data_IF_275475281926
#
_entry.id   IF_275475281926
#
_cell.length_a   1.000
_cell.length_b   1.000
_cell.length_c   1.000
_cell.angle_alpha   90.00
_cell.angle_beta   90.00
_cell.angle_gamma   90.00
#
_symmetry.space_group_name_H-M   'P 1'
#
loop_
_entity.id
_entity.type
_entity.pdbx_description
1 polymer ?
#
# COMPACT_ATOMS: atom_id res chain seq x y z
N UNK A 1 21.93 -5.97 16.87
CA UNK A 1 21.22 -6.88 17.27
C UNK A 1 19.96 -7.92 16.54
N UNK A 2 19.79 -9.11 16.94
CA UNK A 2 18.99 -10.23 15.97
C UNK A 2 17.87 -9.90 15.70
N UNK A 3 17.18 -10.01 14.55
CA UNK A 3 15.39 -9.33 14.31
C UNK A 3 14.81 -10.79 14.74
N UNK A 4 14.66 -10.84 15.60
CA UNK A 4 14.27 -12.41 16.43
C UNK A 4 13.66 -13.34 15.74
N UNK A 5 12.51 -14.49 15.71
CA UNK A 5 12.23 -15.52 14.73
C UNK A 5 11.57 -15.10 13.57
N UNK A 6 11.52 -13.47 13.55
CA UNK A 6 10.54 -13.53 12.47
C UNK A 6 11.78 -12.49 10.96
N UNK A 7 12.76 -12.49 12.15
CA UNK A 7 13.86 -12.46 11.12
C UNK A 7 14.92 -13.89 10.73
N UNK A 8 14.68 -14.57 11.64
CA UNK A 8 15.61 -15.77 11.33
C UNK A 8 14.74 -16.61 9.86
N UNK A 9 13.21 -16.51 10.08
CA UNK A 9 12.46 -17.16 9.11
C UNK A 9 12.58 -16.89 7.59
N UNK A 10 12.94 -14.94 8.04
CA UNK A 10 13.09 -14.23 6.21
C UNK A 10 14.59 -14.64 6.10
N UNK A 11 15.77 -14.82 6.48
CA UNK A 11 16.86 -15.12 6.55
C UNK A 11 16.76 -16.46 5.96
N UNK A 12 16.01 -17.49 6.04
CA UNK A 12 16.03 -18.74 5.76
C UNK A 12 15.43 -19.02 4.33
N UNK A 13 14.33 -18.00 3.94
CA UNK A 13 13.67 -17.73 2.73
C UNK A 13 14.70 -16.84 1.55
N UNK A 14 16.18 -16.23 2.32
CA UNK A 14 16.79 -15.70 1.23
C UNK A 14 16.31 -14.42 1.30
N UNK A 15 15.98 -13.95 2.00
CA UNK A 15 15.80 -12.44 2.36
C UNK A 15 16.76 -11.65 2.43
N UNK A 16 16.24 -10.46 1.48
CA UNK A 16 18.10 -9.79 1.45
C UNK A 16 17.68 -7.78 2.55
N UNK A 17 18.17 -8.41 3.04
CA UNK A 17 18.59 -6.67 4.28
C UNK A 17 19.49 -5.82 3.07
N UNK A 18 18.80 -4.30 3.48
CA UNK A 18 18.93 -3.31 3.18
C UNK A 18 18.84 -1.92 3.78
N UNK A 19 19.77 -1.08 3.81
CA UNK A 19 19.79 -0.13 4.62
C UNK A 19 19.27 0.72 3.98
N UNK A 20 18.37 1.90 4.40
CA UNK A 20 17.92 2.86 3.78
C UNK A 20 17.74 4.29 4.80
N UNK A 21 18.72 5.29 3.93
CA UNK A 21 18.66 6.82 4.52
C UNK A 21 17.81 7.56 4.30
N UNK A 22 17.08 8.06 5.29
CA UNK A 22 16.67 9.82 5.20
C UNK A 22 16.97 10.53 4.68
N UNK A 23 16.62 11.55 3.51
CA UNK A 23 16.85 12.31 2.82
C UNK A 23 15.86 13.41 2.79
N UNK A 24 14.65 13.34 3.22
CA UNK A 24 13.92 14.48 2.81
C UNK A 24 12.62 14.02 3.94
N UNK A 25 11.86 14.64 4.47
CA UNK A 25 10.47 14.66 5.64
C UNK A 25 9.88 15.75 5.08
N UNK A 26 8.16 15.33 5.19
CA UNK A 26 7.40 16.36 4.18
C UNK A 26 6.06 15.90 5.21
N UNK A 27 5.46 16.94 5.43
CA UNK A 27 4.56 16.58 6.08
C UNK A 27 2.96 17.05 4.75
N UNK A 28 2.26 15.74 4.35
CA UNK A 28 1.63 16.46 3.26
C UNK A 28 0.08 16.79 3.90
N UNK A 29 -0.05 15.98 5.12
CA UNK A 29 -1.57 16.36 5.18
C UNK A 29 -1.22 15.87 6.79
N UNK A 30 -2.43 16.39 7.79
CA UNK A 30 -2.63 16.35 9.18
C UNK A 30 -2.24 15.26 9.68
N UNK A 31 -2.45 13.77 8.80
CA UNK A 31 -2.35 12.69 9.10
C UNK A 31 -1.50 11.81 8.11
N UNK A 32 -0.66 12.61 7.27
CA UNK A 32 -0.26 11.62 6.15
C UNK A 32 1.50 12.38 6.65
N UNK A 33 2.57 11.62 6.07
CA UNK A 33 3.40 12.19 6.24
C UNK A 33 4.30 11.47 5.22
N UNK A 34 5.29 11.96 4.56
CA UNK A 34 6.07 11.79 3.41
C UNK A 34 7.75 11.62 3.95
N UNK A 35 8.54 10.53 3.75
CA UNK A 35 10.10 10.49 3.96
C UNK A 35 10.46 10.06 2.89
N UNK A 36 11.66 11.12 2.26
CA UNK A 36 12.31 11.02 1.02
C UNK A 36 13.69 9.97 1.51
N UNK A 37 14.26 8.41 0.67
CA UNK A 37 15.28 7.92 1.02
C UNK A 37 15.87 7.47 -0.36
N UNK A 38 17.41 7.28 0.21
CA UNK A 38 18.12 6.60 -0.40
C UNK A 38 18.20 4.83 0.19
N UNK A 39 17.83 4.04 -1.43
CA UNK A 39 17.88 2.52 -1.28
C UNK A 39 18.75 1.56 -0.82
N UNK A 40 19.58 1.74 -0.47
CA UNK A 40 20.95 1.55 -0.36
C UNK A 40 21.15 -0.05 -1.37
N UNK A 41 21.09 0.44 -2.73
CA UNK A 41 21.23 -0.50 -3.61
C UNK A 41 19.63 -1.14 -4.22
N UNK A 42 19.03 -1.23 -3.35
CA UNK A 42 17.71 -1.79 -3.54
C UNK A 42 16.99 -2.40 -4.96
N UNK A 43 16.88 -1.15 -5.62
CA UNK A 43 16.09 -0.98 -6.77
C UNK A 43 16.90 -1.26 -8.36
N UNK A 44 18.70 -1.10 -7.99
CA UNK A 44 19.02 -1.75 -8.75
C UNK A 44 19.27 -3.36 -8.86
N UNK A 45 18.74 -4.13 -7.42
CA UNK A 45 18.62 -5.81 -7.61
C UNK A 45 17.34 -5.77 -8.39
N UNK A 46 16.11 -5.47 -7.96
CA UNK A 46 15.48 -5.81 -8.04
C UNK A 46 14.17 -5.64 -8.81
N UNK A 47 14.17 -4.53 -10.06
CA UNK A 47 13.46 -3.76 -10.53
C UNK A 47 12.01 -3.05 -9.99
N UNK A 48 11.35 -2.62 -10.29
CA UNK A 48 10.03 -1.93 -10.16
C UNK A 48 8.81 -2.45 -10.58
N UNK A 49 8.11 -2.27 -10.04
CA UNK A 49 7.03 -3.03 -10.32
C UNK A 49 5.85 -2.37 -9.55
N UNK A 50 4.25 -1.96 -10.12
CA UNK A 50 2.96 -1.57 -9.09
C UNK A 50 2.76 -2.33 -8.31
N UNK A 51 2.62 -1.07 -7.03
CA UNK A 51 1.96 -1.83 -5.17
C UNK A 51 3.31 -2.04 -4.36
N UNK A 52 4.81 -2.20 -5.24
CA UNK A 52 5.84 -2.81 -4.51
C UNK A 52 6.09 -2.42 -3.44
N UNK A 53 6.67 -3.12 -2.12
CA UNK A 53 6.89 -2.90 -0.50
C UNK A 53 7.46 -3.34 -0.01
N UNK A 54 8.59 -2.93 1.05
CA UNK A 54 9.06 -3.26 1.91
C UNK A 54 9.16 -3.79 3.19
N UNK A 55 9.75 -4.36 3.92
CA UNK A 55 9.53 -4.79 5.83
C UNK A 55 10.55 -3.70 6.04
N UNK A 56 9.92 -2.60 6.87
CA UNK A 56 11.39 -1.82 7.64
C UNK A 56 11.29 -2.25 8.94
N UNK A 57 11.96 -2.39 9.82
CA UNK A 57 12.12 -2.84 10.64
C UNK A 57 12.87 -1.22 11.98
N UNK A 58 11.47 -1.04 12.82
CA UNK A 58 11.48 -0.14 13.48
C UNK A 58 11.98 -0.52 15.13
N UNK A 59 12.58 0.15 15.52
CA UNK A 59 13.00 -0.59 17.23
C UNK A 59 12.31 0.49 18.18
N UNK A 60 11.80 -0.59 18.94
CA UNK A 60 10.93 -0.07 20.40
C UNK A 60 10.86 -1.14 21.53
N UNK A 61 11.16 0.04 22.69
CA UNK A 61 11.33 -0.49 23.94
C UNK A 61 12.73 -2.11 24.21
N UNK A 62 13.53 -1.95 23.12
CA UNK A 62 14.99 -2.68 22.88
C UNK A 62 14.18 -4.17 22.13
N UNK A 63 13.38 -3.73 21.02
CA UNK A 63 12.60 -4.82 20.40
C UNK A 63 12.48 -4.61 19.39
N UNK A 64 13.01 -5.60 18.09
CA UNK A 64 12.40 -4.84 16.64
C UNK A 64 11.15 -5.30 16.65
N UNK A 65 10.27 -4.34 15.85
CA UNK A 65 9.44 -4.28 14.88
C UNK A 65 9.22 -4.01 13.49
N UNK A 66 8.85 -5.35 12.80
CA UNK A 66 8.58 -4.99 11.01
C UNK A 66 7.23 -4.51 11.02
N UNK A 67 7.46 -3.39 10.08
CA UNK A 67 5.84 -2.85 9.42
C UNK A 67 6.39 -2.98 7.95
N UNK A 68 5.22 -3.14 7.14
CA UNK A 68 5.14 -2.95 5.43
C UNK A 68 4.68 -1.22 4.74
N UNK A 69 5.77 -1.44 4.31
CA UNK A 69 5.07 -0.56 3.23
C UNK A 69 5.58 -0.17 2.08
N UNK A 70 4.72 0.83 1.10
CA UNK A 70 4.53 0.56 -0.09
C UNK A 70 6.00 1.71 -0.38
N UNK A 71 6.90 1.11 -1.47
CA UNK A 71 7.46 2.25 -2.14
C UNK A 71 6.34 3.62 -3.19
N UNK A 72 7.20 4.69 -3.50
CA UNK A 72 6.25 5.88 -3.91
C UNK A 72 7.44 6.11 -4.59
N UNK A 73 7.27 6.65 -5.89
CA UNK A 73 8.17 6.96 -7.31
C UNK A 73 9.76 6.11 -6.77
N UNK A 74 9.67 4.69 -7.08
CA UNK A 74 10.49 4.66 -7.17
C UNK A 74 11.65 4.59 -7.77
N UNK A 75 12.62 5.17 -7.86
CA UNK A 75 13.66 5.92 -9.22
C UNK A 75 14.96 4.22 -9.05
N UNK A 76 14.97 4.25 -10.15
CA UNK A 76 16.42 3.34 -10.09
C UNK A 76 17.67 3.52 -10.35
N UNK A 77 17.48 4.82 -10.87
CA UNK A 77 18.78 5.63 -11.43
C UNK A 77 19.51 6.31 -10.73
N UNK A 78 18.84 6.66 -9.67
CA UNK A 78 19.10 7.58 -8.81
C UNK A 78 19.04 6.50 -7.42
N UNK A 79 18.65 5.37 -7.28
CA UNK A 79 18.62 4.70 -5.86
C UNK A 79 17.64 5.52 -5.18
N UNK A 80 16.77 5.76 -5.15
CA UNK A 80 15.98 6.75 -4.40
C UNK A 80 13.89 6.25 -4.30
N UNK A 81 13.34 6.26 -2.95
CA UNK A 81 12.40 6.48 -3.32
C UNK A 81 11.21 7.14 -2.00
N UNK A 82 10.43 7.34 -2.15
CA UNK A 82 9.67 7.83 -0.75
C UNK A 82 8.99 6.62 -0.46
N UNK A 83 8.25 6.53 1.30
CA UNK A 83 7.43 6.30 1.95
C UNK A 83 6.57 7.31 2.51
N UNK A 84 5.43 7.00 2.18
CA UNK A 84 3.89 7.86 2.97
C UNK A 84 3.19 6.90 4.40
N UNK A 85 3.65 7.46 5.29
CA UNK A 85 3.10 7.11 6.06
C UNK A 85 1.86 8.05 7.31
N UNK A 86 0.20 7.08 6.85
CA UNK A 86 -0.93 7.36 7.59
C UNK A 86 -0.35 7.17 8.90
N UNK A 87 -0.50 8.66 9.68
CA UNK A 87 -0.29 8.87 11.06
C UNK A 87 -1.28 8.16 11.96
N UNK A 88 -0.94 6.95 12.90
CA UNK A 88 -1.79 6.99 14.20
C UNK A 88 -0.93 6.41 15.40
N UNK A 89 -1.01 6.29 16.48
CA UNK A 89 -0.85 5.48 17.36
C UNK A 89 -0.18 4.22 16.88
N UNK A 90 1.42 4.32 17.26
CA UNK A 90 2.32 3.01 16.55
C UNK A 90 3.79 3.57 16.55
N UNK A 91 4.77 2.49 16.60
CA UNK A 91 6.16 2.59 16.36
C UNK A 91 6.77 3.14 15.55
N UNK A 92 6.35 2.71 14.05
CA UNK A 92 6.36 3.33 12.59
C UNK A 92 6.03 5.00 13.07
N UNK A 93 4.83 5.22 13.05
CA UNK A 93 4.18 6.90 12.80
C UNK A 93 5.35 7.50 13.77
N UNK A 94 5.44 6.99 15.46
CA UNK A 94 6.37 7.97 16.27
C UNK A 94 7.55 8.28 15.73
N UNK A 95 7.93 7.11 15.15
CA UNK A 95 9.38 7.06 14.37
C UNK A 95 9.39 8.22 13.19
N UNK A 96 8.64 7.92 12.10
CA UNK A 96 8.27 8.73 11.41
C UNK A 96 8.41 10.43 11.50
N UNK A 97 7.68 10.66 12.62
CA UNK A 97 7.52 12.00 13.36
C UNK A 97 8.67 12.63 13.00
N UNK A 98 9.75 12.13 13.97
CA UNK A 98 10.80 12.38 14.21
C UNK A 98 12.37 12.54 12.95
N UNK A 99 11.62 11.20 12.59
CA UNK A 99 12.87 11.00 11.51
C UNK A 99 13.66 12.43 11.05
N UNK A 100 14.82 12.83 10.22
CA UNK A 100 14.77 13.80 9.81
C UNK A 100 16.46 13.15 8.83
N UNK A 101 16.76 13.90 7.86
CA UNK A 101 17.50 13.31 6.39
C UNK A 101 19.21 12.77 7.52
N UNK A 102 19.37 11.84 7.23
CA UNK A 102 20.75 11.20 7.76
C UNK A 102 20.32 10.17 8.35
N UNK A 103 19.13 10.01 9.09
CA UNK A 103 18.59 9.04 10.02
C UNK A 103 18.30 7.59 9.43
N UNK A 104 18.72 6.62 9.63
CA UNK A 104 18.71 5.10 9.51
C UNK A 104 17.52 4.07 9.40
N UNK A 105 16.47 3.39 8.53
CA UNK A 105 15.96 2.62 8.93
C UNK A 105 16.77 1.05 8.20
N UNK A 106 16.78 -0.52 8.60
CA UNK A 106 16.88 -1.34 7.98
C UNK A 106 15.55 -1.68 7.37
N UNK A 107 15.87 -2.53 6.30
CA UNK A 107 14.69 -2.51 5.32
C UNK A 107 14.83 -4.23 5.23
N UNK A 108 13.76 -5.02 4.77
CA UNK A 108 13.77 -6.61 4.19
C UNK A 108 12.97 -6.20 2.86
N UNK A 109 12.97 -7.14 1.54
CA UNK A 109 12.37 -7.10 0.63
C UNK A 109 12.02 -8.65 0.79
N UNK A 110 10.59 -9.19 0.30
CA UNK A 110 10.19 -10.37 0.35
C UNK A 110 8.96 -10.40 0.11
N UNK A 111 8.91 -11.35 -0.92
CA UNK A 111 7.23 -11.55 -1.13
C UNK A 111 6.49 -10.61 -1.61
N UNK A 112 6.92 -9.21 -2.27
CA UNK A 112 6.34 -8.58 -3.12
C UNK A 112 6.41 -8.37 -4.42
N UNK A 113 5.18 -8.85 -5.29
CA UNK A 113 5.23 -9.26 -7.00
C UNK A 113 3.91 -8.44 -7.33
N UNK A 114 3.82 -8.19 -8.42
CA UNK A 114 2.88 -7.40 -9.75
C UNK A 114 2.93 -8.62 -10.30
N UNK A 115 1.21 -8.92 -11.20
CA UNK A 115 1.16 -9.65 -12.34
C UNK A 115 0.28 -8.66 -13.46
N UNK A 116 0.64 -8.24 -14.17
CA UNK A 116 -0.43 -7.67 -15.25
C UNK A 116 -1.41 -7.95 -15.36
N UNK A 117 -2.50 -8.63 -14.90
CA UNK A 117 -3.58 -8.75 -15.52
C UNK A 117 -3.92 -9.24 -17.12
N UNK A 118 -4.04 -10.58 -17.23
CA UNK A 118 -4.10 -10.89 -18.73
C UNK A 118 -5.81 -11.72 -18.96
N UNK A 119 -6.61 -11.37 -19.78
CA UNK A 119 -6.60 -10.09 -20.85
C UNK A 119 -6.58 -8.55 -19.61
N UNK A 120 -5.77 -7.72 -20.36
CA UNK A 120 -5.57 -6.25 -20.14
C UNK A 120 -6.55 -5.88 -19.34
N UNK A 121 -6.58 -5.66 -18.17
CA UNK A 121 -8.10 -5.57 -17.61
C UNK A 121 -9.28 -3.81 -18.25
N UNK A 122 -10.65 -3.88 -18.56
CA UNK A 122 -11.17 -3.08 -18.89
C UNK A 122 -11.75 -2.21 -17.76
N UNK A 123 -11.19 -2.21 -16.94
CA UNK A 123 -11.72 -1.45 -15.50
C UNK A 123 -10.81 -1.66 -14.02
N UNK A 124 -10.63 -0.94 -13.35
CA UNK A 124 -9.66 -1.25 -12.17
C UNK A 124 -11.00 -1.18 -11.17
N UNK A 125 -11.26 -1.87 -10.27
CA UNK A 125 -12.37 -1.81 -8.75
C UNK A 125 -11.50 -1.45 -7.64
N UNK A 126 -10.72 -0.53 -7.09
CA UNK A 126 -9.71 -0.23 -6.03
C UNK A 126 -10.79 0.09 -4.72
N UNK A 127 -10.72 -0.45 -3.60
CA UNK A 127 -10.68 -0.43 -2.80
C UNK A 127 -9.94 -0.15 -1.56
N UNK A 128 -9.63 0.93 -0.76
CA UNK A 128 -8.75 1.13 -0.09
C UNK A 128 -8.65 2.14 0.95
N UNK A 129 -8.10 2.53 2.12
CA UNK A 129 -7.61 3.80 2.33
C UNK A 129 -6.64 4.38 3.07
N UNK A 130 -6.00 5.42 3.49
CA UNK A 130 -4.56 5.83 3.71
C UNK A 130 -3.48 5.01 3.65
N UNK A 131 -3.62 3.75 4.50
CA UNK A 131 -2.44 3.31 4.45
C UNK A 131 -2.23 2.78 3.37
N UNK A 132 -2.95 2.68 1.93
CA UNK A 132 -3.10 1.49 1.04
C UNK A 132 -3.09 2.82 -0.40
N UNK A 133 -2.96 3.77 0.00
CA UNK A 133 -2.82 4.66 -1.12
C UNK A 133 -2.01 4.89 -2.00
N UNK A 134 -0.37 4.81 -1.21
CA UNK A 134 0.80 4.56 -2.14
C UNK A 134 0.71 3.78 -3.34
N UNK A 135 -0.53 2.58 -3.07
CA UNK A 135 0.07 1.40 -3.69
C UNK A 135 -1.16 1.64 -5.08
N UNK A 136 -2.61 2.06 -4.35
CA UNK A 136 -3.24 2.62 -5.82
C UNK A 136 -2.96 3.77 -6.45
N UNK A 137 -2.13 4.87 -5.54
CA UNK A 137 -1.71 5.66 -6.85
C UNK A 137 -0.44 4.64 -7.96
N UNK A 138 0.56 3.93 -7.22
CA UNK A 138 1.27 3.13 -8.22
C UNK A 138 0.23 2.19 -9.02
N UNK A 139 -0.42 1.67 -9.15
CA UNK A 139 -1.99 1.21 -9.72
C UNK A 139 -2.36 1.75 -10.84
N UNK A 140 -2.83 3.12 -10.62
CA UNK A 140 -3.38 4.50 -11.74
C UNK A 140 -2.01 4.60 -12.19
N UNK A 141 -0.81 4.57 -12.11
CA UNK A 141 0.51 5.09 -12.84
C UNK A 141 0.47 4.42 -13.66
N UNK A 142 0.48 2.87 -13.21
CA UNK A 142 0.78 1.76 -14.54
C UNK A 142 -0.41 1.53 -15.21
N UNK A 143 -1.68 2.19 -15.28
CA UNK A 143 -2.88 1.89 -15.79
C UNK A 143 -3.38 3.26 -16.09
N UNK A 144 -2.40 4.06 -17.18
CA UNK A 144 -2.74 5.67 -16.97
C UNK A 144 -4.39 5.91 -17.81
N UNK A 145 -4.90 5.11 -19.01
CA UNK A 145 -6.17 4.73 -19.96
C UNK A 145 -7.06 4.24 -19.22
N UNK A 146 -6.37 3.43 -18.23
CA UNK A 146 -7.72 2.25 -18.12
C UNK A 146 -8.99 3.20 -16.60
N UNK A 147 -10.18 2.96 -16.89
CA UNK A 147 -11.33 3.40 -16.42
C UNK A 147 -10.58 2.91 -14.62
N UNK A 148 -11.16 3.95 -13.98
CA UNK A 148 -10.92 3.16 -12.89
C UNK A 148 -12.28 3.55 -11.88
N UNK A 149 -12.89 2.58 -10.48
CA UNK A 149 -13.55 3.00 -9.48
C UNK A 149 -13.15 2.55 -8.73
N UNK A 150 -12.80 3.91 -7.22
CA UNK A 150 -12.01 3.67 -6.82
C UNK A 150 -13.28 3.92 -5.20
N UNK A 151 -13.01 3.60 -4.02
CA UNK A 151 -13.57 2.95 -2.96
C UNK A 151 -12.61 3.70 -1.73
N UNK A 152 -12.37 5.05 -1.25
CA UNK A 152 -11.88 4.62 -0.49
C UNK A 152 -12.13 5.74 0.94
N UNK A 153 -11.89 5.05 2.16
CA UNK A 153 -12.61 5.20 3.61
C UNK A 153 -11.24 6.29 3.52
N UNK A 154 -12.01 7.54 4.53
CA UNK A 154 -10.97 8.94 4.63
C UNK A 154 -11.62 9.75 5.51
N UNK A 155 -10.95 10.22 5.93
CA UNK A 155 -11.55 11.24 6.95
C UNK A 155 -11.81 12.68 6.33
N UNK A 156 -12.84 13.77 6.36
CA UNK A 156 -13.33 14.69 5.21
C UNK A 156 -11.73 15.73 5.44
N UNK A 157 -10.69 16.08 6.35
CA UNK A 157 -10.03 16.95 6.25
C UNK A 157 -8.59 16.68 5.92
N UNK A 158 -8.59 15.20 5.28
CA UNK A 158 -7.36 14.78 4.70
C UNK A 158 -6.89 14.78 3.42
N UNK A 159 -6.24 16.35 2.86
CA UNK A 159 -5.53 16.52 1.52
C UNK A 159 -5.20 15.65 0.80
N UNK A 160 -5.38 14.43 0.44
CA UNK A 160 -4.58 13.31 0.13
C UNK A 160 -4.07 13.80 -1.33
N UNK A 161 -2.36 13.15 -1.72
CA UNK A 161 -2.06 13.15 -3.18
C UNK A 161 -2.58 11.71 -3.44
N UNK A 162 -4.34 12.28 -4.15
CA UNK A 162 -4.38 10.89 -5.19
C UNK A 162 -3.70 11.23 -6.42
N UNK A 163 -3.51 10.38 -7.04
CA UNK A 163 -3.13 10.53 -8.47
C UNK A 163 -4.70 10.41 -9.42
N UNK A 164 -5.69 10.35 -9.47
CA UNK A 164 -6.66 10.40 -9.70
C UNK A 164 -6.85 10.72 -11.37
N UNK A 165 -6.90 10.89 -12.25
CA UNK A 165 -7.38 11.26 -13.44
C UNK A 165 -8.74 11.29 -14.51
N UNK A 166 -9.14 12.12 -15.03
CA UNK A 166 -10.40 12.35 -15.58
C UNK A 166 -11.54 10.91 -15.87
N UNK A 167 -10.49 9.87 -16.04
CA UNK A 167 -11.29 8.28 -16.56
C UNK A 167 -11.37 7.85 -14.87
N UNK A 168 -10.66 8.34 -13.78
CA UNK A 168 -11.28 7.43 -12.74
C UNK A 168 -12.12 8.32 -11.77
N UNK A 169 -13.12 7.43 -11.10
CA UNK A 169 -14.66 7.98 -10.11
C UNK A 169 -13.75 7.84 -8.94
N UNK A 170 -13.65 8.49 -8.34
CA UNK A 170 -12.84 8.76 -6.77
C UNK A 170 -14.48 8.75 -6.08
N UNK A 171 -14.59 7.89 -5.22
CA UNK A 171 -15.64 7.56 -3.87
C UNK A 171 -14.93 8.08 -2.65
N UNK A 172 -15.11 8.82 -2.00
CA UNK A 172 -14.30 9.39 -0.60
C UNK A 172 -15.68 8.52 0.27
N UNK A 173 -15.23 7.63 1.32
CA UNK A 173 -16.23 7.14 1.64
C UNK A 173 -15.81 7.65 3.22
N UNK A 174 -16.66 8.46 3.98
CA UNK A 174 -16.58 8.54 5.24
C UNK A 174 -16.47 7.81 6.18
N UNK A 175 -15.21 7.12 7.63
CA UNK A 175 -15.36 6.02 8.03
C UNK A 175 -16.22 5.62 8.63
N UNK A 176 -16.75 6.55 9.68
CA UNK A 176 -18.21 6.58 10.35
C UNK A 176 -18.04 5.59 11.70
N UNK A 177 -18.80 4.28 11.11
CA UNK A 177 -18.32 3.18 12.55
C UNK A 177 -18.05 2.29 12.37
N UNK A 178 -16.94 2.79 11.10
CA UNK A 178 -16.27 1.14 10.37
C UNK A 178 -17.13 0.12 9.49
N UNK A 179 -17.99 0.74 8.96
CA UNK A 179 -19.02 0.01 8.44
C UNK A 179 -19.29 0.47 6.98
N UNK A 180 -18.82 1.24 6.65
CA UNK A 180 -19.49 2.55 5.76
C UNK A 180 -19.01 2.21 4.56
N UNK A 181 -17.47 1.95 4.65
CA UNK A 181 -16.45 1.49 2.91
C UNK A 181 -17.20 0.16 2.86
N UNK A 182 -17.49 -1.11 3.75
CA UNK A 182 -18.09 -2.58 3.38
C UNK A 182 -19.32 -2.33 2.63
N UNK A 183 -20.36 -1.83 3.08
CA UNK A 183 -21.71 -0.83 2.58
C UNK A 183 -21.73 -0.78 1.31
N UNK A 184 -20.68 0.87 1.63
CA UNK A 184 -20.59 1.60 0.07
C UNK A 184 -20.19 0.65 -1.41
N UNK A 185 -19.45 -0.15 -0.61
CA UNK A 185 -18.44 -1.09 -2.07
C UNK A 185 -19.57 -2.73 -2.44
N UNK A 186 -20.16 -2.90 -1.46
CA UNK A 186 -21.46 -4.27 -1.11
C UNK A 186 -22.32 -3.90 -2.09
N UNK A 187 -23.13 -2.12 -2.27
CA UNK A 187 -24.09 -1.84 -2.86
C UNK A 187 -23.68 -1.25 -4.53
N UNK A 188 -22.26 -0.99 -4.64
CA UNK A 188 -21.67 -0.29 -5.72
C UNK A 188 -20.80 -1.19 -6.83
N UNK A 189 -20.07 -2.45 -5.91
CA UNK A 189 -19.45 -3.16 -6.81
C UNK A 189 -20.02 -4.00 -7.96
N UNK A 190 -21.35 -4.83 -7.65
CA UNK A 190 -21.85 -5.83 -8.09
C UNK A 190 -22.21 -5.26 -10.14
N UNK A 191 -22.49 -4.56 -9.76
CA UNK A 191 -22.92 -3.94 -11.57
C UNK A 191 -21.88 -3.57 -12.57
N UNK A 192 -20.54 -3.22 -11.76
CA UNK A 192 -19.16 -3.31 -12.58
C UNK A 192 -18.50 -4.44 -12.51
N UNK A 193 -18.72 -5.56 -12.07
CA UNK A 193 -17.92 -6.75 -12.05
C UNK A 193 -17.83 -7.24 -13.69
N UNK A 194 -16.82 -7.31 -14.02
CA UNK A 194 -17.22 -8.41 -15.41
C UNK A 194 -16.00 -9.03 -15.61
N UNK A 195 -16.04 -10.19 -16.62
CA UNK A 195 -14.90 -11.20 -16.47
C UNK A 195 -13.36 -10.30 -16.83
N UNK A 196 -13.52 -9.08 -17.29
CA UNK A 196 -12.59 -8.25 -17.57
C UNK A 196 -11.93 -6.78 -16.32
N UNK A 197 -12.64 -6.62 -15.38
CA UNK A 197 -11.94 -6.26 -14.29
C UNK A 197 -11.15 -7.06 -13.54
N UNK A 198 -10.30 -6.08 -12.79
CA UNK A 198 -9.21 -6.65 -11.93
C UNK A 198 -9.60 -5.75 -11.07
N UNK A 199 -9.83 -6.14 -9.82
CA UNK A 199 -10.63 -5.96 -7.88
C UNK A 199 -9.21 -6.16 -7.42
N UNK A 200 -8.95 -5.08 -6.80
CA UNK A 200 -7.72 -4.70 -5.55
C UNK A 200 -8.34 -3.98 -3.98
N UNK A 201 -8.88 -4.94 -3.16
CA UNK A 201 -9.00 -4.70 -2.06
C UNK A 201 -7.47 -4.55 -0.53
N UNK A 202 -7.21 -3.62 -0.67
CA UNK A 202 -6.28 -3.22 0.80
C UNK A 202 -6.74 -2.33 1.65
N UNK A 203 -7.56 -2.49 2.73
CA UNK A 203 -7.45 -1.87 3.91
C UNK A 203 -6.97 -2.44 5.05
N UNK A 204 -8.28 -2.30 5.90
CA UNK A 204 -8.26 -2.71 7.74
C UNK A 204 -8.21 -4.27 7.33
N UNK A 205 -8.13 -5.20 7.73
CA UNK A 205 -8.42 -6.80 8.26
C UNK A 205 -10.02 -7.04 8.09
N UNK A 206 -11.00 -6.34 8.88
CA UNK A 206 -12.34 -7.00 9.18
C UNK A 206 -12.96 -6.57 7.45
N UNK A 207 -13.08 -5.48 7.35
CA UNK A 207 -12.84 -5.31 5.83
C UNK A 207 -12.91 -5.57 4.65
N UNK A 208 -11.10 -5.91 4.59
CA UNK A 208 -10.33 -6.62 3.49
C UNK A 208 -11.18 -8.29 3.72
N UNK A 209 -11.08 -8.78 4.77
CA UNK A 209 -12.15 -10.04 4.53
C UNK A 209 -13.20 -10.09 3.98
N UNK A 210 -14.13 -9.39 4.53
CA UNK A 210 -15.52 -9.38 4.00
C UNK A 210 -15.59 -9.28 2.42
N UNK A 211 -15.35 -8.13 2.28
CA UNK A 211 -15.33 -7.69 0.89
C UNK A 211 -14.60 -8.66 -0.10
N UNK A 212 -13.23 -9.47 0.35
CA UNK A 212 -13.17 -10.61 0.21
C UNK A 212 -13.84 -11.94 -0.25
N UNK A 213 -14.60 -12.24 0.59
CA UNK A 213 -15.69 -13.37 0.93
C UNK A 213 -16.64 -12.84 -0.16
N UNK A 214 -17.25 -11.67 -0.20
CA UNK A 214 -18.65 -11.04 -0.67
C UNK A 214 -17.90 -11.21 -2.19
N UNK A 215 -16.61 -10.53 -3.00
CA UNK A 215 -16.36 -11.14 -4.31
C UNK A 215 -16.33 -12.18 -4.60
N UNK A 216 -15.67 -13.07 -3.89
CA UNK A 216 -15.38 -14.68 -4.21
C UNK A 216 -16.61 -15.34 -4.63
N UNK A 217 -17.70 -15.12 -3.12
CA UNK A 217 -18.66 -16.25 -3.17
C UNK A 217 -19.92 -15.19 -3.70
N UNK A 218 -20.51 -14.06 -3.72
CA UNK A 218 -21.95 -13.73 -4.40
C UNK A 218 -21.26 -13.56 -5.39
N UNK A 219 -19.90 -12.64 -6.26
CA UNK A 219 -19.88 -11.88 -7.24
C UNK A 219 -18.82 -13.29 -8.09
N UNK A 220 -18.26 -14.19 -8.19
CA UNK A 220 -17.57 -15.10 -8.33
C UNK A 220 -16.46 -14.51 -9.31
N UNK A 221 -15.86 -13.47 -8.27
CA UNK A 221 -14.87 -12.86 -8.73
C UNK A 221 -13.21 -13.73 -9.39
N UNK A 222 -12.62 -13.66 -10.32
CA UNK A 222 -11.50 -14.95 -10.38
C UNK A 222 -10.59 -14.35 -9.27
N UNK A 223 -9.79 -15.74 -9.10
CA UNK A 223 -8.78 -15.50 -8.58
C UNK A 223 -7.54 -14.82 -8.86
N UNK A 224 -7.41 -15.24 -10.09
CA UNK A 224 -6.75 -13.89 -10.97
C UNK A 224 -6.71 -12.41 -11.43
N UNK A 225 -7.96 -12.25 -11.10
CA UNK A 225 -8.91 -11.04 -11.42
C UNK A 225 -9.20 -10.13 -10.04
N UNK A 226 -8.53 -10.80 -8.89
CA UNK A 226 -8.67 -10.37 -7.54
C UNK A 226 -7.30 -10.52 -6.89
N UNK A 227 -6.48 -9.37 -6.42
CA UNK A 227 -5.91 -8.60 -5.41
C UNK A 227 -6.71 -8.45 -4.08
N UNK A 228 -6.20 -9.05 -2.63
CA UNK A 228 -6.75 -8.78 -1.25
C UNK A 228 -5.51 -9.10 -0.82
N UNK A 229 -5.30 -8.56 0.00
CA UNK A 229 -4.06 -8.39 1.21
C UNK A 229 -4.83 -7.38 2.41
N UNK A 230 -5.20 -7.61 3.97
CA UNK A 230 -5.19 -6.69 5.29
C UNK A 230 -3.94 -5.86 5.46
N UNK A 231 -3.93 -4.74 5.25
CA UNK A 231 -2.24 -3.78 5.41
C UNK A 231 -2.63 -3.90 6.90
N UNK A 232 -3.19 -3.54 7.57
CA UNK A 232 -3.67 -3.52 9.35
C UNK A 232 -4.66 -4.04 9.62
N UNK A 233 -4.74 -3.92 11.25
CA UNK A 233 -5.91 -4.98 11.69
C UNK A 233 -5.97 -4.16 13.41
#
# INVERSE_FOLDING_TARGET
>A
MGKGWEGAVLKLLRAKDFKFTVTGAEQVAPRYRRLSFTDGGLLSELGVHPTMWVRLWFEADGKPHQRGYTLVDPDPEAGTFDIEFALHDGVASNWSETAAPGDAIAATIYGTAFTTPDPFPERLLLVGDPASLPAINSLLDAFPDTPATIWFETTSDDDLPFRARDVHDLHLVPRGDGTALETAVRTALPPLVTPSTYLWITCEARTTRALTAFARKDLAVPKDRLHSMAYWR
#
